data_IF_697572221619
#
_entry.id   IF_697572221619
#
_cell.length_a   1.000
_cell.length_b   1.000
_cell.length_c   1.000
_cell.angle_alpha   90.00
_cell.angle_beta   90.00
_cell.angle_gamma   90.00
#
_symmetry.space_group_name_H-M   'P 1'
#
loop_
_entity.id
_entity.type
_entity.pdbx_description
1 polymer ?
#
# COMPACT_ATOMS: atom_id res chain seq x y z
N UNK A 1 2.71 -43.85 -8.42
CA UNK A 1 1.65 -44.82 -9.20
C UNK A 1 1.39 -43.67 -10.67
N UNK A 2 1.48 -44.30 -11.56
CA UNK A 2 1.18 -43.64 -13.22
C UNK A 2 -0.05 -43.89 -13.32
N UNK A 3 -0.35 -42.94 -14.10
CA UNK A 3 -2.20 -42.82 -15.11
C UNK A 3 -1.94 -41.29 -15.49
N UNK A 4 -2.32 -41.11 -16.77
CA UNK A 4 -2.03 -41.59 -18.01
C UNK A 4 -2.71 -40.43 -19.18
N UNK A 5 -1.69 -39.91 -20.15
CA UNK A 5 -1.76 -38.54 -20.99
C UNK A 5 -3.02 -38.78 -21.69
N UNK A 6 -3.84 -38.05 -22.07
CA UNK A 6 -4.78 -38.07 -23.75
C UNK A 6 -5.16 -36.30 -24.13
N UNK A 7 -3.84 -36.05 -25.19
CA UNK A 7 -4.41 -35.10 -26.05
C UNK A 7 -4.96 -35.92 -27.75
N UNK A 8 -6.04 -35.29 -27.69
CA UNK A 8 -7.33 -35.13 -29.25
C UNK A 8 -6.26 -34.07 -29.91
N UNK A 9 -5.74 -34.63 -31.17
CA UNK A 9 -5.35 -33.62 -31.91
C UNK A 9 -6.13 -34.40 -33.24
N UNK A 10 -6.71 -33.08 -34.01
CA UNK A 10 -7.78 -33.78 -34.88
C UNK A 10 -6.72 -32.59 -36.41
N UNK A 11 -6.11 -33.26 -36.93
CA UNK A 11 -5.93 -32.91 -38.56
C UNK A 11 -6.03 -33.47 -39.61
N UNK A 12 -7.14 -32.81 -40.22
CA UNK A 12 -7.62 -33.42 -41.59
C UNK A 12 -6.89 -32.70 -42.59
N UNK A 13 -6.40 -33.33 -43.66
CA UNK A 13 -5.85 -33.26 -44.72
C UNK A 13 -6.18 -32.19 -45.79
N UNK A 14 -5.92 -31.18 -46.34
CA UNK A 14 -6.91 -30.74 -47.66
C UNK A 14 -5.82 -30.56 -48.38
N UNK A 15 -6.50 -31.48 -49.92
CA UNK A 15 -5.58 -31.89 -51.03
C UNK A 15 -5.92 -30.60 -51.65
N UNK A 16 -4.65 -29.63 -52.07
CA UNK A 16 -4.94 -28.80 -53.42
C UNK A 16 -4.66 -29.43 -54.40
N UNK A 17 -5.98 -29.42 -55.50
CA UNK A 17 -5.41 -29.42 -57.10
C UNK A 17 -4.89 -27.88 -58.32
N UNK A 18 -3.59 -28.07 -58.29
CA UNK A 18 -3.38 -26.83 -59.43
C UNK A 18 -4.34 -26.69 -60.22
N UNK A 19 -4.37 -25.57 -60.99
CA UNK A 19 -4.45 -24.91 -62.15
C UNK A 19 -4.11 -25.17 -63.54
N UNK A 20 -4.60 -26.21 -64.15
CA UNK A 20 -4.05 -26.53 -65.58
C UNK A 20 -3.87 -25.10 -66.33
N UNK A 21 -3.07 -25.26 -66.85
CA UNK A 21 -2.28 -24.05 -68.25
C UNK A 21 -3.16 -24.08 -68.87
N UNK A 22 -3.98 -22.84 -69.48
CA UNK A 22 -4.04 -21.97 -70.76
C UNK A 22 -3.70 -22.48 -71.85
N UNK A 23 -4.02 -23.05 -72.41
CA UNK A 23 -3.78 -22.42 -74.10
C UNK A 23 -4.32 -21.08 -74.77
N UNK A 24 -3.38 -20.54 -75.37
CA UNK A 24 -3.73 -19.45 -76.06
C UNK A 24 -4.08 -20.08 -77.29
N UNK A 25 -5.46 -19.61 -77.88
CA UNK A 25 -5.93 -19.51 -79.27
C UNK A 25 -6.74 -18.52 -79.85
N UNK A 26 -5.83 -17.42 -80.36
CA UNK A 26 -6.30 -16.34 -81.10
C UNK A 26 -6.90 -16.51 -82.32
N UNK A 27 -7.91 -15.91 -82.84
CA UNK A 27 -8.68 -16.50 -84.19
C UNK A 27 -10.05 -16.09 -84.05
N UNK A 28 -10.54 -14.73 -84.45
CA UNK A 28 -11.78 -14.56 -84.85
C UNK A 28 -11.60 -14.78 -86.46
N UNK A 29 -12.98 -15.22 -87.23
CA UNK A 29 -13.94 -13.58 -86.77
C UNK A 29 -15.23 -14.37 -87.33
N UNK A 30 -15.83 -13.44 -87.32
CA UNK A 30 -17.34 -13.28 -87.44
C UNK A 30 -18.15 -14.45 -88.09
N UNK A 31 -19.05 -14.86 -87.12
CA UNK A 31 -20.50 -15.07 -87.94
C UNK A 31 -21.74 -14.68 -87.18
N UNK A 32 -22.48 -13.95 -87.45
CA UNK A 32 -23.73 -13.30 -87.42
C UNK A 32 -24.59 -14.02 -86.77
N UNK A 33 -25.45 -14.44 -85.27
CA UNK A 33 -26.38 -15.65 -85.61
C UNK A 33 -27.53 -14.87 -86.34
N UNK A 34 -27.83 -15.71 -87.62
CA UNK A 34 -29.24 -16.25 -88.81
C UNK A 34 -30.24 -16.50 -87.92
N UNK A 35 -31.05 -15.61 -87.48
CA UNK A 35 -32.35 -15.95 -86.64
C UNK A 35 -33.13 -17.27 -88.05
N UNK A 36 -33.34 -18.35 -87.00
CA UNK A 36 -34.24 -18.98 -86.79
C UNK A 36 -34.03 -20.03 -86.09
N UNK A 37 -35.07 -20.47 -85.45
CA UNK A 37 -36.25 -21.65 -84.86
C UNK A 37 -36.51 -21.22 -83.98
N UNK A 38 -37.99 -20.70 -83.68
CA UNK A 38 -39.16 -20.74 -82.76
C UNK A 38 -39.74 -22.25 -82.85
N UNK A 39 -38.38 -23.18 -81.40
CA UNK A 39 -39.55 -24.19 -81.29
C UNK A 39 -40.51 -23.86 -80.00
N UNK A 40 -41.68 -23.85 -80.03
CA UNK A 40 -42.32 -23.63 -79.06
C UNK A 40 -42.00 -24.29 -77.53
N UNK A 41 -40.91 -23.47 -76.35
CA UNK A 41 -41.24 -23.66 -75.09
C UNK A 41 -42.47 -24.17 -74.58
N UNK A 42 -42.53 -25.15 -74.06
CA UNK A 42 -43.79 -25.84 -73.47
C UNK A 42 -44.48 -24.73 -72.07
N UNK A 43 -45.81 -24.75 -72.75
CA UNK A 43 -45.99 -23.54 -72.38
C UNK A 43 -46.31 -23.12 -70.65
N UNK A 44 -45.91 -24.58 -70.25
CA UNK A 44 -45.24 -24.73 -68.49
C UNK A 44 -43.90 -23.98 -67.99
N UNK A 45 -43.29 -23.62 -68.83
CA UNK A 45 -42.04 -23.28 -68.86
C UNK A 45 -41.78 -22.09 -69.18
N UNK A 46 -42.90 -21.54 -69.97
CA UNK A 46 -42.99 -19.83 -70.02
C UNK A 46 -43.83 -19.63 -68.65
N UNK A 47 -44.58 -19.82 -68.48
CA UNK A 47 -45.44 -19.33 -67.16
C UNK A 47 -44.52 -19.57 -66.26
N UNK A 48 -43.77 -20.68 -66.04
CA UNK A 48 -42.83 -21.01 -64.76
C UNK A 48 -42.31 -19.28 -64.99
N UNK A 49 -41.21 -19.53 -66.14
CA UNK A 49 -40.68 -17.99 -66.39
C UNK A 49 -41.00 -17.03 -66.20
N UNK A 50 -42.70 -16.51 -65.78
CA UNK A 50 -43.26 -15.24 -65.97
C UNK A 50 -43.40 -15.60 -64.10
N UNK A 51 -43.70 -16.16 -63.55
CA UNK A 51 -43.74 -16.57 -61.97
C UNK A 51 -42.47 -16.63 -61.43
N UNK A 52 -41.61 -16.93 -62.13
CA UNK A 52 -39.91 -16.67 -61.51
C UNK A 52 -39.64 -15.09 -61.45
N UNK A 53 -40.31 -14.34 -63.09
CA UNK A 53 -39.63 -12.88 -62.60
C UNK A 53 -40.87 -11.85 -61.82
N UNK A 54 -42.17 -12.21 -62.00
CA UNK A 54 -43.03 -11.72 -60.52
C UNK A 54 -42.29 -12.12 -59.88
N UNK A 55 -41.93 -12.68 -59.00
CA UNK A 55 -41.21 -13.03 -57.29
C UNK A 55 -39.72 -12.24 -57.45
N UNK A 56 -38.94 -12.17 -58.64
CA UNK A 56 -37.55 -11.51 -58.89
C UNK A 56 -37.78 -10.05 -58.65
N UNK A 57 -39.08 -9.57 -59.08
CA UNK A 57 -39.37 -8.07 -59.08
C UNK A 57 -40.12 -7.73 -57.84
N UNK A 58 -40.68 -8.38 -57.20
CA UNK A 58 -41.03 -8.52 -55.76
C UNK A 58 -39.89 -8.51 -54.54
N UNK A 59 -38.76 -8.92 -55.24
CA UNK A 59 -38.03 -9.22 -54.21
C UNK A 59 -37.13 -8.04 -54.32
N UNK A 60 -36.74 -7.62 -55.44
CA UNK A 60 -36.21 -6.81 -55.96
C UNK A 60 -36.54 -5.08 -55.40
N UNK A 61 -38.23 -4.79 -55.32
CA UNK A 61 -38.93 -3.65 -54.54
C UNK A 61 -38.48 -4.25 -53.41
N UNK A 62 -38.25 -5.41 -52.63
CA UNK A 62 -38.17 -5.34 -50.94
C UNK A 62 -36.29 -5.04 -50.59
N UNK A 63 -35.52 -4.67 -51.93
CA UNK A 63 -34.12 -4.85 -51.58
C UNK A 63 -33.45 -3.97 -50.35
N UNK A 64 -33.16 -4.03 -49.58
CA UNK A 64 -32.31 -2.83 -48.71
C UNK A 64 -31.42 -2.46 -49.51
N UNK A 65 -31.18 -1.19 -48.84
CA UNK A 65 -30.19 -0.33 -49.62
C UNK A 65 -28.84 -1.03 -49.43
N UNK A 66 -27.79 -0.59 -50.51
CA UNK A 66 -26.29 -0.95 -50.08
C UNK A 66 -25.77 -0.59 -48.97
N UNK A 67 -25.96 0.63 -48.27
CA UNK A 67 -25.72 1.29 -47.27
C UNK A 67 -25.80 0.94 -46.07
N UNK A 68 -27.12 -0.05 -46.03
CA UNK A 68 -27.88 -0.12 -45.09
C UNK A 68 -27.31 -1.82 -44.60
N UNK A 69 -27.18 -2.09 -46.04
CA UNK A 69 -26.12 -3.85 -45.69
C UNK A 69 -24.59 -3.37 -44.90
N UNK A 70 -24.20 -2.45 -45.58
CA UNK A 70 -22.74 -1.89 -44.74
C UNK A 70 -23.00 -1.71 -43.13
N UNK A 71 -23.99 -0.90 -42.64
CA UNK A 71 -24.19 -0.67 -41.71
C UNK A 71 -24.20 -2.21 -40.58
N UNK A 72 -25.37 -2.99 -41.36
CA UNK A 72 -25.51 -4.29 -41.08
C UNK A 72 -24.03 -5.53 -41.26
N UNK A 73 -22.93 -4.89 -41.61
CA UNK A 73 -21.75 -5.69 -41.60
C UNK A 73 -22.12 -6.08 -42.69
N UNK A 74 -23.10 -6.58 -43.80
CA UNK A 74 -23.07 -7.89 -44.16
C UNK A 74 -22.54 -7.37 -45.79
N UNK A 75 -22.22 -6.03 -46.20
CA UNK A 75 -21.62 -6.04 -47.22
C UNK A 75 -20.30 -5.34 -46.39
N UNK A 76 -19.04 -5.74 -46.56
CA UNK A 76 -18.00 -5.50 -45.66
C UNK A 76 -17.19 -4.07 -45.77
N UNK A 77 -17.40 -3.55 -47.09
CA UNK A 77 -17.11 -1.94 -47.43
C UNK A 77 -17.68 -1.37 -48.89
N UNK A 78 -18.81 -0.87 -49.24
CA UNK A 78 -19.06 -0.21 -50.35
C UNK A 78 -18.55 0.95 -50.44
N UNK A 79 -17.30 1.30 -49.64
CA UNK A 79 -16.47 2.60 -49.76
C UNK A 79 -15.93 2.44 -51.22
N UNK A 80 -16.22 2.99 -52.27
CA UNK A 80 -15.56 2.98 -53.88
C UNK A 80 -14.37 2.74 -53.71
N UNK A 81 -13.75 3.06 -52.74
CA UNK A 81 -12.04 3.12 -52.87
C UNK A 81 -10.95 1.51 -53.09
N UNK A 82 -11.84 0.93 -52.16
CA UNK A 82 -11.24 -0.60 -52.69
C UNK A 82 -11.67 -1.77 -53.00
N UNK A 83 -11.01 -2.06 -53.89
CA UNK A 83 -11.35 -3.25 -55.08
C UNK A 83 -12.12 -4.61 -54.38
N UNK A 84 -12.64 -5.17 -55.11
CA UNK A 84 -13.62 -6.57 -54.31
C UNK A 84 -12.57 -7.59 -54.12
N UNK A 85 -11.63 -7.87 -54.71
CA UNK A 85 -10.22 -8.48 -54.38
C UNK A 85 -9.35 -8.49 -53.40
N UNK A 86 -9.61 -6.87 -52.88
CA UNK A 86 -8.63 -6.32 -52.00
C UNK A 86 -9.60 -6.49 -50.46
N UNK A 87 -10.48 -6.27 -50.72
CA UNK A 87 -11.37 -6.46 -49.62
C UNK A 87 -10.97 -7.23 -48.00
N UNK A 88 -10.54 -8.11 -48.44
CA UNK A 88 -9.63 -9.52 -47.66
C UNK A 88 -8.35 -9.57 -47.25
N UNK A 89 -7.36 -8.85 -48.04
CA UNK A 89 -6.42 -8.47 -47.57
C UNK A 89 -6.12 -6.93 -46.47
N UNK A 90 -7.34 -6.26 -47.37
CA UNK A 90 -7.22 -5.26 -46.10
C UNK A 90 -7.87 -5.68 -44.85
N UNK A 91 -8.53 -6.11 -44.77
CA UNK A 91 -9.14 -6.97 -43.76
C UNK A 91 -8.45 -7.51 -43.05
N UNK A 92 -7.60 -8.46 -43.72
CA UNK A 92 -6.33 -8.75 -42.93
C UNK A 92 -5.30 -7.45 -42.21
N UNK A 93 -5.08 -6.63 -42.86
CA UNK A 93 -4.01 -5.77 -42.43
C UNK A 93 -4.85 -5.08 -41.90
N UNK A 94 -5.93 -4.51 -41.66
CA UNK A 94 -6.58 -3.62 -40.33
C UNK A 94 -6.48 -4.61 -38.91
N UNK A 95 -6.59 -6.03 -39.30
CA UNK A 95 -6.93 -6.97 -38.27
C UNK A 95 -5.33 -6.71 -37.38
N UNK A 96 -4.23 -6.95 -38.28
CA UNK A 96 -2.92 -7.12 -38.13
C UNK A 96 -2.53 -5.61 -37.47
N UNK A 97 -3.09 -4.63 -37.77
CA UNK A 97 -2.56 -3.07 -37.38
C UNK A 97 -3.37 -3.13 -36.07
N UNK A 98 -4.40 -3.52 -35.79
CA UNK A 98 -5.29 -3.84 -34.58
C UNK A 98 -4.85 -4.46 -33.85
N UNK A 99 -3.89 -5.76 -34.06
CA UNK A 99 -3.41 -6.52 -33.15
C UNK A 99 -1.91 -5.89 -32.78
N UNK A 100 -1.46 -5.39 -33.34
CA UNK A 100 -0.13 -4.51 -33.66
C UNK A 100 -0.49 -3.40 -32.15
N UNK A 101 -1.56 -2.76 -32.32
CA UNK A 101 -1.97 -1.87 -31.32
C UNK A 101 -2.53 -2.26 -30.02
N UNK A 102 -3.17 -3.25 -29.91
CA UNK A 102 -3.61 -3.83 -28.57
C UNK A 102 -2.58 -4.52 -27.87
N UNK A 103 -1.03 -5.03 -28.87
CA UNK A 103 -0.03 -5.40 -28.31
C UNK A 103 0.88 -4.66 -27.39
N UNK A 104 0.97 -3.16 -27.71
CA UNK A 104 1.83 -2.24 -27.58
C UNK A 104 0.90 -1.49 -26.27
N UNK A 105 -0.95 -1.25 -26.41
CA UNK A 105 -1.05 -1.29 -25.03
C UNK A 105 -1.09 -2.20 -23.87
N UNK A 106 -1.24 -3.61 -24.54
CA UNK A 106 -0.93 -4.34 -23.51
C UNK A 106 0.23 -4.47 -22.61
N UNK A 107 1.42 -4.35 -23.43
CA UNK A 107 2.76 -3.65 -22.91
C UNK A 107 3.19 -2.74 -22.01
N UNK A 108 2.03 -1.72 -22.41
CA UNK A 108 1.77 -0.44 -21.11
C UNK A 108 1.21 -0.48 -20.49
N UNK A 109 0.67 -1.93 -20.11
CA UNK A 109 -0.57 -1.70 -19.17
C UNK A 109 0.00 -1.43 -17.74
N UNK A 110 -0.87 -0.93 -16.91
CA UNK A 110 -0.35 -0.74 -15.75
C UNK A 110 -1.25 -1.50 -15.35
N UNK A 111 -0.58 -2.04 -13.64
CA UNK A 111 -0.87 -3.07 -12.93
C UNK A 111 -2.30 -2.79 -12.25
N UNK A 112 -3.19 -3.73 -11.59
CA UNK A 112 -3.69 -3.51 -10.78
C UNK A 112 -3.53 -2.93 -9.44
N UNK A 113 -2.62 -3.11 -9.06
CA UNK A 113 -2.39 -1.70 -7.28
C UNK A 113 -1.57 -0.72 -7.94
N UNK A 114 -1.13 -0.51 -9.20
CA UNK A 114 -1.09 1.36 -9.68
C UNK A 114 -2.26 1.67 -9.72
N UNK A 115 -3.50 1.38 -10.51
CA UNK A 115 -4.71 1.33 -10.54
C UNK A 115 -5.18 2.12 -9.61
N UNK A 116 -5.24 1.02 -8.35
CA UNK A 116 -5.61 1.36 -6.87
C UNK A 116 -5.01 2.91 -6.24
N UNK A 117 -3.46 2.52 -6.50
CA UNK A 117 -3.05 3.81 -5.96
C UNK A 117 -3.53 5.29 -6.69
N UNK A 118 -4.29 5.23 -7.36
CA UNK A 118 -4.23 6.31 -8.55
C UNK A 118 -6.14 6.62 -8.31
N UNK A 119 -6.22 5.64 -7.64
CA UNK A 119 -7.96 6.02 -7.50
C UNK A 119 -8.84 5.36 -8.55
N UNK A 120 -8.69 4.79 -9.65
CA UNK A 120 -9.28 4.66 -10.58
C UNK A 120 -10.17 3.13 -10.27
N UNK A 121 -9.83 1.90 -9.96
CA UNK A 121 -10.11 0.64 -9.46
C UNK A 121 -10.58 0.76 -7.27
N UNK A 122 -11.64 1.10 -7.77
CA UNK A 122 -12.01 1.12 -5.93
C UNK A 122 -12.41 -0.58 -5.54
N UNK A 123 -12.76 -0.83 -4.13
CA UNK A 123 -12.12 -2.18 -3.50
C UNK A 123 -11.36 -2.56 -3.41
N UNK A 124 -11.35 -3.07 -1.60
CA UNK A 124 -10.23 -4.01 -1.90
C UNK A 124 -10.23 -5.55 -2.32
N UNK A 125 -8.94 -5.88 -2.15
CA UNK A 125 -9.17 -7.47 -2.88
C UNK A 125 -9.77 -8.71 -2.04
N UNK A 126 -11.45 -9.21 -2.87
CA UNK A 126 -12.19 -10.13 -2.65
C UNK A 126 -13.54 -9.09 -2.45
N UNK A 127 -13.58 -7.80 -2.79
CA UNK A 127 -15.16 -7.63 -3.02
C UNK A 127 -15.28 -7.73 -4.66
N UNK A 128 -16.86 -8.44 -4.87
CA UNK A 128 -17.12 -8.32 -6.14
C UNK A 128 -17.40 -7.54 -7.08
N UNK A 129 -17.10 -6.83 -8.49
CA UNK A 129 -17.21 -5.65 -9.07
C UNK A 129 -18.62 -5.20 -8.44
N UNK A 130 -19.71 -6.07 -9.00
CA UNK A 130 -20.84 -5.92 -8.48
C UNK A 130 -21.28 -4.90 -7.67
N UNK A 131 -20.48 -5.29 -6.61
CA UNK A 131 -20.60 -4.89 -5.04
C UNK A 131 -19.68 -3.56 -4.90
N UNK A 132 -19.11 -3.34 -5.43
CA UNK A 132 -18.47 -1.90 -5.14
C UNK A 132 -18.88 -0.59 -4.94
N UNK A 133 -19.66 -0.70 -5.74
CA UNK A 133 -20.78 0.68 -5.99
C UNK A 133 -21.22 0.81 -4.55
N UNK A 134 -22.05 -0.43 -3.86
CA UNK A 134 -22.68 -0.76 -2.53
C UNK A 134 -21.64 -0.40 -1.53
N UNK A 135 -20.58 -1.10 -1.42
CA UNK A 135 -19.46 -1.10 -0.69
C UNK A 135 -18.92 0.57 -0.46
N UNK A 136 -19.01 1.37 -1.72
CA UNK A 136 -18.21 2.60 -0.97
C UNK A 136 -19.30 3.15 -0.69
N UNK A 137 -20.57 3.38 -0.60
CA UNK A 137 -21.78 4.08 0.10
C UNK A 137 -22.19 3.47 1.37
N UNK A 138 -21.64 2.11 1.44
CA UNK A 138 -21.64 1.77 2.79
C UNK A 138 -20.52 2.51 3.44
N UNK A 139 -19.69 2.46 3.14
CA UNK A 139 -18.24 3.30 3.52
C UNK A 139 -18.04 5.05 4.14
N UNK A 140 -19.14 5.47 3.00
CA UNK A 140 -19.31 6.76 2.82
C UNK A 140 -20.44 7.21 3.98
N UNK A 141 -21.25 6.21 4.19
CA UNK A 141 -22.37 6.49 5.34
C UNK A 141 -21.40 6.30 6.87
N UNK A 142 -20.77 5.13 6.90
CA UNK A 142 -20.05 4.38 8.04
C UNK A 142 -18.91 5.92 8.49
N UNK A 143 -18.49 6.53 7.36
CA UNK A 143 -17.43 7.74 7.54
C UNK A 143 -18.51 8.68 8.32
N UNK A 144 -19.36 9.10 7.56
CA UNK A 144 -20.27 9.99 8.11
C UNK A 144 -21.35 9.47 8.98
N UNK A 145 -21.29 9.10 9.97
CA UNK A 145 -21.87 8.24 10.95
C UNK A 145 -20.93 8.68 12.00
N UNK A 146 -19.39 8.34 11.59
CA UNK A 146 -18.77 8.42 12.84
C UNK A 146 -17.86 9.70 12.93
N UNK A 147 -18.04 10.68 11.86
CA UNK A 147 -17.45 12.22 11.60
C UNK A 147 -18.54 13.07 12.33
N UNK A 148 -19.79 12.21 12.46
CA UNK A 148 -21.03 13.34 13.15
C UNK A 148 -21.20 13.08 14.80
N UNK A 149 -20.59 11.77 14.95
CA UNK A 149 -20.37 10.96 16.10
C UNK A 149 -19.10 11.75 17.04
N UNK A 150 -17.92 12.17 16.11
CA UNK A 150 -17.24 13.06 16.81
C UNK A 150 -17.26 14.53 16.74
N UNK A 151 -18.08 14.89 16.16
CA UNK A 151 -18.75 16.18 15.94
C UNK A 151 -19.74 16.55 17.13
N UNK A 152 -20.74 15.37 17.17
CA UNK A 152 -21.08 16.04 18.55
C UNK A 152 -20.64 15.67 20.07
N UNK A 153 -19.80 14.96 19.95
CA UNK A 153 -18.67 14.93 21.26
C UNK A 153 -17.31 16.18 20.98
N UNK A 154 -17.73 16.95 20.00
CA UNK A 154 -16.79 18.22 19.85
C UNK A 154 -16.42 19.12 21.31
N UNK A 155 -15.08 18.85 22.27
CA UNK A 155 -15.21 19.86 22.92
C UNK A 155 -15.10 21.20 22.20
N UNK A 156 -15.71 22.26 23.78
CA UNK A 156 -15.39 23.63 23.17
C UNK A 156 -14.19 24.06 23.11
N UNK A 157 -13.55 25.28 22.80
CA UNK A 157 -12.20 25.79 22.63
C UNK A 157 -11.75 25.67 24.11
N UNK A 158 -12.58 26.91 24.95
CA UNK A 158 -12.49 26.51 26.40
C UNK A 158 -11.28 25.69 27.13
N UNK A 159 -12.20 24.30 26.78
CA UNK A 159 -11.86 23.19 27.46
C UNK A 159 -10.36 22.59 26.74
N UNK A 160 -10.43 22.81 25.11
CA UNK A 160 -9.20 22.67 24.89
C UNK A 160 -7.80 23.32 25.39
N UNK A 161 -7.90 24.89 25.91
CA UNK A 161 -7.50 25.89 26.63
C UNK A 161 -7.08 24.92 27.61
N UNK A 162 -7.89 24.87 28.74
CA UNK A 162 -7.65 24.23 30.27
C UNK A 162 -7.28 22.73 30.67
N UNK A 163 -6.93 21.97 29.14
CA UNK A 163 -7.03 20.57 29.11
C UNK A 163 -4.94 21.64 28.68
N UNK A 164 -4.76 22.49 27.93
CA UNK A 164 -3.27 22.92 27.43
C UNK A 164 -3.13 21.99 26.10
N UNK A 165 -4.21 22.05 25.53
CA UNK A 165 -4.06 21.72 23.93
C UNK A 165 -4.05 22.78 23.05
N UNK A 166 -4.63 24.12 23.42
CA UNK A 166 -4.54 25.57 22.53
C UNK A 166 -4.35 25.88 23.67
N UNK A 167 -3.15 26.74 23.35
CA UNK A 167 -2.36 27.44 24.72
C UNK A 167 -2.59 28.84 24.60
N UNK A 168 -3.07 29.61 23.22
CA UNK A 168 -3.62 30.97 23.02
C UNK A 168 -5.21 31.01 23.41
N UNK A 169 -4.70 32.93 24.17
CA UNK A 169 -6.14 33.25 23.92
C UNK A 169 -6.86 33.41 22.40
N UNK A 170 -8.15 33.79 22.36
CA UNK A 170 -8.68 33.92 21.20
C UNK A 170 -8.45 35.35 20.01
N UNK A 171 -7.49 36.03 20.95
CA UNK A 171 -7.07 37.56 20.12
C UNK A 171 -5.72 37.30 18.68
N UNK A 172 -4.49 36.15 19.59
CA UNK A 172 -3.61 35.59 18.43
C UNK A 172 -3.86 35.15 17.15
N UNK A 173 -3.43 35.47 15.91
CA UNK A 173 -3.65 34.28 14.79
C UNK A 173 -2.87 33.18 14.93
N UNK A 174 -3.62 31.70 14.44
CA UNK A 174 -2.90 30.46 14.20
C UNK A 174 -1.43 30.74 13.95
N UNK A 175 -1.32 31.47 13.15
CA UNK A 175 0.39 31.50 12.89
C UNK A 175 1.28 32.19 13.62
N UNK A 176 0.50 32.94 14.44
CA UNK A 176 1.52 33.60 15.53
C UNK A 176 2.00 33.11 17.13
N UNK A 177 0.99 31.90 17.26
CA UNK A 177 1.28 31.32 18.48
C UNK A 177 2.17 30.53 18.69
N UNK A 178 2.94 30.34 18.01
CA UNK A 178 4.17 29.90 17.66
C UNK A 178 5.11 30.31 18.23
N UNK A 179 5.60 31.68 17.80
CA UNK A 179 6.46 33.09 18.29
C UNK A 179 5.96 33.75 19.18
N UNK A 180 4.50 33.60 19.86
CA UNK A 180 4.25 34.28 20.86
C UNK A 180 5.02 33.46 22.03
N UNK A 181 4.53 32.05 21.96
CA UNK A 181 4.70 31.41 23.30
C UNK A 181 6.35 31.34 23.33
N UNK A 182 7.05 31.73 22.62
CA UNK A 182 8.07 31.17 22.00
C UNK A 182 9.02 32.59 22.72
N UNK A 183 8.56 34.35 22.46
CA UNK A 183 9.06 35.23 23.62
C UNK A 183 8.42 35.08 24.47
N UNK A 184 7.37 34.79 25.28
CA UNK A 184 6.42 34.56 26.52
C UNK A 184 7.71 33.80 27.51
N UNK A 185 7.76 32.52 26.44
CA UNK A 185 8.75 31.73 27.40
C UNK A 185 10.61 32.82 27.66
N UNK A 186 10.90 32.91 26.56
CA UNK A 186 12.04 33.50 26.88
C UNK A 186 11.71 35.24 27.81
N UNK A 187 10.99 36.07 27.93
CA UNK A 187 10.29 36.62 28.85
C UNK A 187 10.42 36.23 30.03
N UNK A 188 9.69 35.26 30.83
CA UNK A 188 9.30 34.28 31.59
C UNK A 188 11.02 34.08 32.01
N UNK A 189 11.64 33.34 31.05
CA UNK A 189 13.25 33.01 31.46
C UNK A 189 14.07 34.06 31.87
N UNK A 190 14.38 35.25 31.40
CA UNK A 190 14.44 36.20 31.46
C UNK A 190 14.84 36.60 32.80
N UNK A 191 13.28 36.86 33.08
CA UNK A 191 12.63 37.25 34.29
C UNK A 191 12.82 36.49 35.55
N UNK A 192 12.93 35.18 35.51
CA UNK A 192 13.37 34.29 36.18
C UNK A 192 14.59 34.32 36.98
N UNK A 193 15.61 34.40 35.13
CA UNK A 193 16.81 34.69 35.38
C UNK A 193 17.41 35.88 36.52
N UNK A 194 16.61 36.98 36.39
CA UNK A 194 16.69 38.31 37.45
C UNK A 194 16.15 37.94 38.52
N UNK A 195 15.49 37.63 38.97
CA UNK A 195 14.99 36.85 40.16
C UNK A 195 16.02 36.20 40.89
N UNK A 196 16.38 35.32 40.33
CA UNK A 196 17.81 34.01 40.73
C UNK A 196 18.76 34.59 40.78
N UNK A 197 19.36 35.70 40.24
CA UNK A 197 20.58 36.68 40.76
C UNK A 197 20.39 37.30 41.31
N UNK A 198 19.16 38.10 41.75
CA UNK A 198 18.70 38.79 43.33
C UNK A 198 18.75 37.96 44.32
N UNK A 199 18.72 36.92 44.30
CA UNK A 199 18.43 35.49 45.01
C UNK A 199 19.08 36.31 46.73
N UNK A 200 18.26 35.97 47.57
CA UNK A 200 18.81 36.63 48.81
C UNK A 200 19.92 35.28 49.53
N UNK A 201 21.14 35.39 49.90
CA UNK A 201 21.98 34.50 50.30
C UNK A 201 21.10 33.57 51.92
N UNK A 202 21.83 32.86 52.21
CA UNK A 202 21.58 31.73 53.22
C UNK A 202 21.53 32.73 54.51
N UNK A 203 22.29 33.53 54.40
CA UNK A 203 22.38 33.53 56.02
C UNK A 203 21.72 35.22 56.29
N UNK A 204 21.32 35.54 54.72
CA UNK A 204 20.01 37.06 55.07
C UNK A 204 18.96 36.49 55.30
N UNK A 205 18.28 34.96 55.38
CA UNK A 205 17.33 34.39 55.24
C UNK A 205 16.75 33.88 56.91
N UNK A 206 18.23 33.49 57.47
CA UNK A 206 19.07 33.63 58.85
C UNK A 206 18.23 35.09 59.65
N UNK A 207 19.13 36.49 58.96
CA UNK A 207 18.94 37.15 59.79
C UNK A 207 17.29 37.62 59.94
N UNK A 208 16.68 37.33 58.54
CA UNK A 208 15.15 37.46 58.51
C UNK A 208 14.17 36.74 59.51
N UNK A 209 14.66 36.04 60.61
CA UNK A 209 14.39 34.71 61.24
C UNK A 209 13.46 33.68 59.96
N UNK A 210 13.71 33.47 58.89
CA UNK A 210 13.15 32.53 57.71
C UNK A 210 13.81 31.49 58.01
N UNK A 211 14.67 31.29 58.39
CA UNK A 211 15.54 30.20 58.38
C UNK A 211 16.15 30.21 59.85
N UNK A 212 16.29 28.73 60.77
CA UNK A 212 16.81 28.64 62.23
C UNK A 212 18.23 28.61 61.97
N UNK A 213 19.54 29.34 62.39
CA UNK A 213 20.91 29.51 62.70
C UNK A 213 21.39 28.17 63.30
N UNK A 214 20.12 26.94 63.68
CA UNK A 214 20.97 25.88 64.11
C UNK A 214 20.82 24.64 63.00
N UNK A 215 20.36 24.89 62.48
CA UNK A 215 19.55 23.33 61.66
C UNK A 215 20.64 23.22 60.55
N UNK A 216 21.79 23.75 60.24
CA UNK A 216 22.39 23.98 59.12
C UNK A 216 24.20 23.96 59.05
N UNK A 217 24.31 23.17 59.85
CA UNK A 217 25.75 22.79 60.32
C UNK A 217 26.21 21.06 60.18
N UNK A 218 24.87 20.19 60.53
CA UNK A 218 24.95 19.11 60.63
C UNK A 218 24.13 18.04 59.71
N UNK A 219 23.60 18.47 58.62
CA UNK A 219 23.22 18.01 57.18
C UNK A 219 24.46 17.67 55.84
N UNK A 220 25.32 18.60 56.06
CA UNK A 220 26.48 18.18 55.36
C UNK A 220 26.88 16.90 54.88
N UNK A 221 26.82 16.06 55.97
CA UNK A 221 27.12 14.90 56.32
C UNK A 221 26.02 13.64 55.25
N UNK A 222 25.96 13.31 54.23
CA UNK A 222 25.30 12.48 53.22
C UNK A 222 24.57 11.46 54.23
N UNK A 223 23.67 11.55 54.48
CA UNK A 223 22.32 10.42 54.74
C UNK A 223 22.26 10.12 53.37
N UNK A 224 23.68 8.63 52.77
CA UNK A 224 23.90 8.43 51.52
C UNK A 224 22.89 7.37 52.00
N UNK A 225 21.79 7.05 50.86
CA UNK A 225 20.47 6.60 50.61
C UNK A 225 21.00 5.33 50.58
N UNK A 226 21.31 4.48 51.86
CA UNK A 226 21.28 2.69 52.19
C UNK A 226 20.45 2.17 51.07
N UNK A 227 20.67 1.69 50.46
CA UNK A 227 19.73 1.03 49.53
C UNK A 227 18.31 -0.44 50.13
N UNK A 228 17.40 -0.07 50.24
CA UNK A 228 16.74 -1.17 50.60
C UNK A 228 17.31 -2.42 50.80
N UNK A 229 17.21 -3.15 51.68
CA UNK A 229 17.85 -4.58 50.90
C UNK A 229 17.47 -5.07 49.62
N UNK A 230 15.90 -4.93 49.59
CA UNK A 230 15.44 -5.47 48.30
C UNK A 230 16.22 -4.97 47.20
N UNK A 231 16.61 -3.87 46.83
CA UNK A 231 17.64 -2.99 46.17
C UNK A 231 18.75 -3.36 46.47
N UNK A 232 19.57 -3.24 46.99
CA UNK A 232 20.72 -4.18 46.98
C UNK A 232 21.13 -5.53 46.25
N UNK A 233 19.88 -6.22 46.73
CA UNK A 233 19.92 -7.73 46.29
C UNK A 233 19.48 -7.91 44.64
N UNK A 234 18.90 -6.54 44.16
CA UNK A 234 18.47 -6.25 42.81
C UNK A 234 19.23 -6.26 42.11
N UNK A 235 19.98 -4.91 42.49
CA UNK A 235 21.28 -4.84 41.82
C UNK A 235 22.85 -5.64 42.00
N UNK A 236 22.80 -6.44 42.95
CA UNK A 236 23.84 -7.72 42.47
C UNK A 236 23.06 -8.63 42.44
N UNK A 237 21.88 -9.20 41.75
CA UNK A 237 21.84 -9.78 40.70
C UNK A 237 21.72 -9.65 39.48
N UNK A 238 21.68 -7.91 39.00
CA UNK A 238 21.72 -7.89 37.91
C UNK A 238 23.11 -7.38 37.29
N UNK A 239 23.71 -7.14 38.42
CA UNK A 239 25.55 -7.05 38.12
C UNK A 239 25.60 -8.48 37.73
N UNK A 240 25.69 -9.74 38.71
CA UNK A 240 25.66 -11.04 38.40
C UNK A 240 25.32 -11.64 36.96
N UNK A 241 24.03 -11.21 36.25
CA UNK A 241 23.32 -11.03 35.49
C UNK A 241 24.59 -10.48 33.85
N UNK A 242 24.79 -9.29 34.44
CA UNK A 242 25.83 -8.39 33.10
C UNK A 242 27.00 -9.41 32.96
N UNK A 243 27.73 -9.37 34.67
CA UNK A 243 29.27 -10.69 34.15
C UNK A 243 28.97 -11.60 33.09
N UNK A 244 27.70 -12.23 33.47
CA UNK A 244 27.36 -13.35 32.87
C UNK A 244 27.37 -13.38 31.23
N UNK A 245 26.66 -11.73 31.10
CA UNK A 245 26.19 -11.40 29.49
C UNK A 245 27.87 -11.33 28.88
N UNK A 246 28.66 -10.69 29.51
CA UNK A 246 29.97 -10.38 28.94
C UNK A 246 30.91 -11.45 28.79
N UNK A 247 30.65 -12.72 29.15
CA UNK A 247 31.05 -13.89 29.10
C UNK A 247 32.27 -13.72 30.17
N UNK A 248 32.11 -13.45 31.07
CA UNK A 248 33.55 -13.42 32.28
C UNK A 248 33.33 -14.61 33.20
N UNK A 249 31.99 -15.10 33.24
CA UNK A 249 31.73 -16.19 34.00
C UNK A 249 30.96 -16.88 33.46
N UNK A 250 31.15 -18.51 34.07
CA UNK A 250 30.71 -19.66 33.56
C UNK A 250 28.73 -20.02 33.87
N UNK A 251 27.99 -20.31 33.59
CA UNK A 251 26.78 -20.85 34.08
C UNK A 251 26.73 -21.01 35.42
N UNK A 252 27.72 -21.98 35.77
CA UNK A 252 28.05 -22.63 37.32
C UNK A 252 28.17 -21.36 38.20
N UNK A 253 29.87 -21.11 38.31
CA UNK A 253 29.80 -19.51 38.79
C UNK A 253 28.98 -18.57 39.09
N UNK A 254 27.96 -18.51 38.08
CA UNK A 254 26.89 -17.26 38.23
C UNK A 254 25.62 -17.97 39.28
N UNK A 255 25.56 -19.34 39.03
CA UNK A 255 24.92 -20.21 39.89
C UNK A 255 24.98 -19.80 41.50
N UNK A 256 26.55 -20.12 41.89
CA UNK A 256 27.18 -19.68 42.91
C UNK A 256 26.93 -18.67 43.22
N UNK A 257 27.48 -17.60 42.77
CA UNK A 257 27.18 -15.78 42.93
C UNK A 257 26.00 -15.80 43.76
N UNK A 258 24.96 -15.90 42.52
CA UNK A 258 23.77 -15.88 43.14
C UNK A 258 23.35 -16.65 44.80
N UNK A 259 23.97 -18.15 45.32
CA UNK A 259 23.53 -18.68 46.18
C UNK A 259 24.30 -17.49 47.36
N UNK A 260 25.44 -16.94 46.81
CA UNK A 260 26.34 -16.09 47.80
C UNK A 260 25.57 -14.86 48.04
N UNK A 261 25.04 -14.31 46.98
CA UNK A 261 24.05 -12.99 47.17
C UNK A 261 22.68 -13.22 47.61
N UNK A 262 21.97 -14.56 47.78
CA UNK A 262 20.85 -14.98 48.67
C UNK A 262 21.29 -15.19 50.22
N UNK A 263 22.87 -15.31 50.57
CA UNK A 263 23.42 -15.89 52.05
C UNK A 263 23.23 -14.61 52.36
N UNK A 264 23.99 -13.41 52.29
CA UNK A 264 23.99 -11.69 52.44
C UNK A 264 25.72 -12.61 52.66
N UNK A 265 26.87 -13.14 51.40
CA UNK A 265 27.88 -13.37 52.11
C UNK A 265 28.85 -11.76 52.44
N UNK A 266 29.63 -11.92 53.35
CA UNK A 266 30.41 -10.29 53.65
C UNK A 266 31.31 -9.62 52.48
N UNK A 267 31.43 -10.64 52.00
CA UNK A 267 32.07 -9.86 50.65
C UNK A 267 31.69 -9.10 49.54
N UNK A 268 30.17 -9.96 49.43
CA UNK A 268 29.01 -9.00 48.33
C UNK A 268 28.28 -8.17 49.28
N UNK A 269 28.04 -8.02 49.94
CA UNK A 269 27.75 -7.01 51.01
C UNK A 269 28.73 -5.91 51.25
N UNK A 270 30.11 -5.81 51.19
CA UNK A 270 30.74 -5.12 51.36
C UNK A 270 30.85 -4.35 50.06
N UNK A 271 30.89 -5.10 48.88
CA UNK A 271 30.79 -4.86 47.28
C UNK A 271 29.91 -3.95 46.67
N UNK A 272 28.77 -4.16 47.72
CA UNK A 272 27.75 -3.20 47.14
C UNK A 272 27.69 -1.95 48.12
N UNK A 273 28.00 -2.54 49.79
CA UNK A 273 28.33 -1.37 50.06
C UNK A 273 29.40 0.12 49.72
N UNK A 274 30.72 -0.69 48.91
CA UNK A 274 31.16 0.42 48.73
C UNK A 274 30.96 1.20 47.23
N UNK A 275 29.71 0.21 46.56
CA UNK A 275 28.75 0.80 45.75
C UNK A 275 28.08 1.69 45.75
N UNK A 276 27.52 1.54 47.16
CA UNK A 276 26.87 2.44 48.01
C UNK A 276 27.11 3.84 47.93
N UNK A 277 28.55 4.23 48.12
CA UNK A 277 29.42 5.04 48.76
C UNK A 277 30.13 5.88 47.82
N UNK A 278 30.18 5.27 46.89
CA UNK A 278 31.14 6.16 45.83
C UNK A 278 30.74 5.89 43.83
N UNK A 279 29.52 5.25 43.98
CA UNK A 279 28.63 4.71 43.14
C UNK A 279 29.34 4.32 41.58
N UNK A 280 30.89 3.83 41.90
CA UNK A 280 31.55 2.96 40.95
C UNK A 280 31.04 1.07 40.14
N UNK A 281 30.38 1.50 39.54
CA UNK A 281 30.02 -0.01 38.99
C UNK A 281 30.94 -0.62 38.56
N UNK A 282 32.09 -0.03 38.17
CA UNK A 282 33.57 -1.15 37.62
C UNK A 282 34.17 -1.94 38.83
N UNK A 283 34.59 -0.94 39.73
CA UNK A 283 34.96 -1.78 41.07
C UNK A 283 33.95 -2.59 41.65
N UNK A 284 32.47 -2.07 41.63
CA UNK A 284 31.98 -3.38 42.21
C UNK A 284 31.52 -4.66 41.57
N UNK A 285 32.15 -4.65 39.76
CA UNK A 285 31.88 -5.52 39.18
C UNK A 285 33.16 -6.65 38.62
N UNK A 286 34.21 -5.79 39.38
CA UNK A 286 35.53 -6.76 39.47
C UNK A 286 35.84 -7.33 41.02
N UNK A 287 35.07 -6.90 42.09
CA UNK A 287 34.98 -7.41 43.31
C UNK A 287 33.91 -8.54 43.33
N UNK A 288 33.19 -8.34 42.95
CA UNK A 288 31.54 -9.91 42.42
C UNK A 288 32.35 -10.33 41.66
N UNK A 289 33.18 -10.37 40.25
CA UNK A 289 33.97 -10.94 39.53
C UNK A 289 35.01 -12.31 40.43
N UNK A 290 35.48 -11.82 41.22
CA UNK A 290 36.58 -11.99 41.82
C UNK A 290 36.23 -12.78 43.27
N UNK A 291 34.85 -12.29 43.36
CA UNK A 291 34.05 -13.44 44.33
C UNK A 291 33.76 -14.65 43.83
N UNK A 292 33.08 -14.40 42.43
CA UNK A 292 32.81 -15.59 41.93
C UNK A 292 34.20 -16.75 41.34
N UNK A 293 34.60 -16.24 41.14
CA UNK A 293 36.26 -16.93 40.61
C UNK A 293 36.95 -17.41 41.87
N UNK A 294 37.24 -16.93 43.61
CA UNK A 294 37.72 -17.72 44.35
C UNK A 294 37.07 -18.74 44.90
N UNK A 295 35.73 -18.57 44.83
CA UNK A 295 34.89 -19.64 45.62
C UNK A 295 35.18 -20.83 44.67
N UNK A 296 36.56 -21.18 43.77
CA UNK A 296 36.88 -22.73 43.66
C UNK A 296 37.50 -23.33 44.25
#
# INVERSE_FOLDING_TARGET
MAKKSKAARNKTPSSTPEPARVKALDGGPDQEPLATDEQPASSSSKEQRRRASEKIDQLLEARPDPEALEQRNVLPTASPNVAPTLQGVQKQLQLKMSADELAHRLESRPDVQELRDHAIVHGADGVAPSLQATQEKLQRQLNSDKVNQHLTKRPPIEELRTTGVLETSAELAPSLTATAKKLERNLVQNQVSHLLESRPEKDELVSHNILEEGELEKDGLSKKRSLSQRARYALALKAASRIAADKLISAEEKARLKDLILSDDEKVVAALECYELDEDIEEMLDTLYRVAKIST
#
